data_IF_477315544421
#
_entry.id   IF_477315544421
#
_cell.length_a   1.000
_cell.length_b   1.000
_cell.length_c   1.000
_cell.angle_alpha   90.00
_cell.angle_beta   90.00
_cell.angle_gamma   90.00
#
_symmetry.space_group_name_H-M   'P 1'
#
loop_
_entity.id
_entity.type
_entity.pdbx_description
1 polymer ?
#
# COMPACT_ATOMS: atom_id res chain seq x y z
N UNK A 1 -11.31 -14.33 -10.52
CA UNK A 1 -10.17 -14.08 -11.65
C UNK A 1 -9.37 -15.10 -11.34
N UNK A 2 -8.90 -15.41 -12.98
CA UNK A 2 -8.19 -16.73 -12.43
C UNK A 2 -6.60 -15.97 -12.85
N UNK A 3 -5.25 -17.22 -12.39
CA UNK A 3 -4.12 -16.62 -12.42
C UNK A 3 -3.63 -16.03 -13.79
N UNK A 4 -3.82 -16.91 -15.26
CA UNK A 4 -3.21 -16.35 -16.50
C UNK A 4 -3.76 -15.49 -16.54
N UNK A 5 -5.07 -15.25 -16.58
CA UNK A 5 -5.63 -13.63 -16.72
C UNK A 5 -5.33 -12.64 -15.95
N UNK A 6 -5.21 -12.63 -14.51
CA UNK A 6 -4.50 -11.89 -14.04
C UNK A 6 -2.65 -11.50 -14.27
N UNK A 7 -2.17 -12.77 -14.67
CA UNK A 7 -0.97 -12.45 -15.15
C UNK A 7 -0.76 -11.30 -16.26
N UNK A 8 -1.70 -11.84 -17.76
CA UNK A 8 -1.67 -11.49 -18.55
C UNK A 8 -1.95 -10.06 -18.79
N UNK A 9 -2.93 -9.46 -18.20
CA UNK A 9 -3.66 -8.06 -17.92
C UNK A 9 -3.15 -7.00 -17.10
N UNK A 10 -2.58 -8.00 -15.70
CA UNK A 10 -1.86 -6.98 -14.61
C UNK A 10 -0.38 -7.25 -14.82
N UNK A 11 0.08 -7.73 -14.93
CA UNK A 11 1.97 -7.61 -14.95
C UNK A 11 2.41 -5.96 -16.38
N UNK A 12 1.81 -6.64 -17.56
CA UNK A 12 1.80 -5.67 -18.77
C UNK A 12 1.10 -4.61 -19.04
N UNK A 13 0.87 -4.23 -19.01
CA UNK A 13 -0.97 -3.07 -19.15
C UNK A 13 -0.15 -2.70 -20.56
N UNK A 14 -0.94 -2.62 -21.69
CA UNK A 14 -0.56 -2.19 -23.10
C UNK A 14 -0.91 -0.82 -22.69
N UNK A 15 -0.55 0.09 -23.48
CA UNK A 15 -0.81 1.49 -23.91
C UNK A 15 -2.24 1.61 -23.85
N UNK A 16 -3.21 0.93 -24.18
CA UNK A 16 -4.68 1.16 -24.31
C UNK A 16 -5.11 0.65 -23.33
N UNK A 17 -4.56 -0.24 -21.92
CA UNK A 17 -5.26 -0.45 -21.19
C UNK A 17 -5.31 0.38 -19.51
N UNK A 18 -3.65 0.84 -19.41
CA UNK A 18 -3.37 1.49 -18.78
C UNK A 18 -4.32 2.55 -18.32
N UNK A 19 -4.79 3.01 -18.83
CA UNK A 19 -5.63 4.41 -18.80
C UNK A 19 -7.13 4.02 -18.37
N UNK A 20 -7.66 2.77 -18.84
CA UNK A 20 -9.00 2.19 -18.61
C UNK A 20 -9.11 1.17 -17.96
N UNK A 21 -7.89 0.49 -16.77
CA UNK A 21 -8.89 -0.46 -16.39
C UNK A 21 -7.72 -0.83 -15.04
N UNK A 22 -6.91 -0.34 -14.37
CA UNK A 22 -6.07 0.38 -13.27
C UNK A 22 -6.86 0.77 -11.86
N UNK A 23 -7.66 0.28 -11.55
CA UNK A 23 -8.58 1.07 -10.58
C UNK A 23 -8.68 -0.36 -9.66
N UNK A 24 -7.89 -0.44 -8.44
CA UNK A 24 -8.51 -1.37 -7.23
C UNK A 24 -10.04 -0.78 -7.19
N UNK A 25 -10.79 -1.76 -6.53
CA UNK A 25 -12.04 -0.96 -5.71
C UNK A 25 -11.35 -0.36 -4.93
N UNK A 26 -11.74 1.06 -5.17
CA UNK A 26 -11.42 2.01 -3.94
C UNK A 26 -12.52 1.65 -2.56
N UNK A 27 -12.04 2.34 -1.43
CA UNK A 27 -13.54 2.51 -0.40
C UNK A 27 -14.21 3.22 -0.72
N UNK A 28 -15.80 2.83 -0.11
CA UNK A 28 -16.59 3.91 -0.36
C UNK A 28 -16.71 5.26 0.61
N UNK A 29 -15.82 6.13 -0.34
CA UNK A 29 -16.16 7.23 0.53
C UNK A 29 -16.42 8.48 -0.17
N UNK A 30 -17.38 9.16 0.67
CA UNK A 30 -18.23 10.18 0.44
C UNK A 30 -17.76 11.62 -0.67
N UNK A 31 -18.07 11.80 -1.57
CA UNK A 31 -17.62 12.66 -2.62
C UNK A 31 -16.38 12.85 -2.80
N UNK A 32 -15.21 11.56 -2.73
CA UNK A 32 -14.15 11.04 -3.31
C UNK A 32 -14.46 11.16 -5.04
N UNK A 33 -13.40 12.49 -5.81
CA UNK A 33 -13.14 11.89 -6.91
C UNK A 33 -11.60 12.39 -7.23
N UNK A 34 -11.00 11.60 -8.20
CA UNK A 34 -10.06 11.86 -8.55
C UNK A 34 -9.41 13.07 -9.29
N UNK A 35 -8.14 13.15 -8.48
CA UNK A 35 -7.42 14.93 -8.44
C UNK A 35 -6.04 14.98 -9.46
N UNK A 36 -5.72 14.16 -9.66
CA UNK A 36 -4.12 13.81 -10.17
C UNK A 36 -3.87 12.32 -10.43
N UNK A 37 -2.65 12.11 -11.58
CA UNK A 37 -2.33 10.76 -11.88
C UNK A 37 -1.29 10.95 -12.13
N UNK A 38 0.08 9.96 -11.73
CA UNK A 38 1.35 9.71 -12.03
C UNK A 38 1.57 8.47 -12.36
N UNK A 39 2.23 8.62 -13.58
CA UNK A 39 2.32 7.16 -14.52
C UNK A 39 4.27 7.19 -14.78
N UNK A 40 4.67 6.56 -14.11
CA UNK A 40 6.41 6.70 -14.44
C UNK A 40 6.75 4.27 -14.68
N UNK A 41 7.09 4.38 -16.15
CA UNK A 41 7.43 3.11 -16.69
C UNK A 41 8.77 2.91 -16.76
N UNK A 42 9.19 1.95 -16.64
CA UNK A 42 10.53 1.71 -16.88
C UNK A 42 11.31 0.41 -17.12
N UNK A 43 12.25 0.34 -17.67
CA UNK A 43 12.85 -1.29 -17.91
C UNK A 43 14.81 -1.05 -17.74
N UNK A 44 14.90 -1.53 -17.10
CA UNK A 44 16.47 -1.72 -17.00
C UNK A 44 17.17 -2.90 -16.74
N UNK A 45 18.29 -3.53 -17.16
CA UNK A 45 18.33 -5.07 -17.66
C UNK A 45 17.55 -6.09 -17.43
N UNK A 46 16.91 -6.63 -16.84
CA UNK A 46 16.24 -7.60 -16.70
C UNK A 46 14.69 -7.63 -16.23
N UNK A 47 14.59 -6.12 -15.28
CA UNK A 47 13.49 -5.50 -14.85
C UNK A 47 12.92 -4.57 -15.76
N UNK A 48 11.45 -5.19 -15.75
CA UNK A 48 10.75 -3.88 -15.86
C UNK A 48 9.61 -3.35 -14.70
N UNK A 49 9.12 -2.46 -14.65
CA UNK A 49 8.42 -1.72 -13.58
C UNK A 49 7.65 -0.82 -13.99
N UNK A 50 6.14 -0.77 -13.28
CA UNK A 50 5.37 0.17 -13.37
C UNK A 50 4.67 0.62 -11.83
N UNK A 51 4.83 1.97 -12.18
CA UNK A 51 4.41 3.06 -11.04
C UNK A 51 3.30 4.09 -11.38
N UNK A 52 2.06 3.41 -11.17
CA UNK A 52 0.74 4.77 -11.24
C UNK A 52 0.56 4.30 -9.78
N UNK A 53 0.23 5.98 -9.86
CA UNK A 53 0.10 6.99 -8.78
C UNK A 53 -1.30 7.72 -8.63
N UNK A 54 -2.60 7.20 -8.06
CA UNK A 54 -3.77 7.96 -8.59
C UNK A 54 -4.07 8.71 -7.27
N UNK A 55 -4.36 9.62 -7.00
CA UNK A 55 -4.43 10.77 -6.17
C UNK A 55 -6.37 11.40 -6.17
N UNK A 56 -6.87 10.79 -5.07
CA UNK A 56 -8.34 11.26 -5.14
C UNK A 56 -8.74 11.88 -3.62
N UNK A 57 -9.86 13.10 -3.82
CA UNK A 57 -10.00 13.88 -2.69
C UNK A 57 -11.39 14.36 -2.44
N UNK A 58 -11.95 13.79 -1.41
CA UNK A 58 -13.30 13.94 -0.89
C UNK A 58 -13.31 15.54 -0.60
N UNK A 59 -14.32 16.22 -1.25
CA UNK A 59 -14.95 17.74 -1.73
C UNK A 59 -15.72 17.54 -0.30
N UNK A 60 -16.45 16.44 0.20
CA UNK A 60 -17.05 16.72 1.42
C UNK A 60 -16.36 16.76 2.69
N UNK A 61 -15.71 15.38 3.20
CA UNK A 61 -14.98 14.73 3.79
C UNK A 61 -13.49 15.26 4.14
N UNK A 62 -12.66 16.01 3.17
CA UNK A 62 -11.40 16.66 2.80
C UNK A 62 -10.50 15.48 3.12
N UNK A 63 -10.67 14.21 2.94
CA UNK A 63 -9.73 13.14 3.26
C UNK A 63 -9.43 12.78 1.82
N UNK A 64 -7.96 12.64 1.97
CA UNK A 64 -7.08 12.25 0.78
C UNK A 64 -6.97 11.04 0.33
N UNK A 65 -6.95 10.67 -0.56
CA UNK A 65 -6.57 9.12 -0.66
C UNK A 65 -5.58 9.01 -1.89
N UNK A 66 -5.00 8.25 -1.75
CA UNK A 66 -3.85 8.09 -2.56
C UNK A 66 -3.62 6.78 -2.73
N UNK A 67 -3.94 6.23 -3.94
CA UNK A 67 -3.76 4.78 -4.93
C UNK A 67 -2.90 4.40 -5.32
N UNK A 68 -2.04 3.62 -5.06
CA UNK A 68 -0.74 3.22 -5.62
C UNK A 68 -1.02 1.83 -6.34
N UNK A 69 -0.85 1.53 -8.02
CA UNK A 69 -0.70 0.19 -8.13
C UNK A 69 0.58 0.24 -8.67
N UNK A 70 1.88 -0.58 -8.44
CA UNK A 70 2.92 -0.94 -8.59
C UNK A 70 3.27 -2.34 -9.03
N UNK A 71 4.13 -2.45 -9.99
CA UNK A 71 4.91 -3.46 -10.23
C UNK A 71 6.61 -3.59 -10.28
N UNK A 72 7.36 -4.77 -10.22
CA UNK A 72 8.31 -4.87 -10.38
C UNK A 72 8.80 -6.33 -10.72
N UNK A 73 8.97 -6.57 -12.35
CA UNK A 73 9.55 -7.48 -12.37
C UNK A 73 10.35 -7.97 -13.03
N UNK A 74 11.39 -9.17 -12.83
CA UNK A 74 12.34 -9.94 -13.51
C UNK A 74 11.64 -10.72 -14.38
N UNK A 75 11.84 -10.26 -15.89
CA UNK A 75 11.22 -10.66 -17.24
C UNK A 75 11.98 -11.89 -17.64
N UNK A 76 13.53 -12.59 -17.24
CA UNK A 76 14.13 -13.43 -17.36
C UNK A 76 14.17 -14.85 -16.04
N UNK A 77 13.61 -14.53 -15.16
CA UNK A 77 13.07 -15.28 -13.73
C UNK A 77 11.49 -15.46 -13.76
N UNK A 78 11.11 -14.61 -14.53
CA UNK A 78 9.08 -14.33 -14.44
C UNK A 78 8.99 -13.98 -12.72
N UNK A 79 9.93 -13.53 -11.70
CA UNK A 79 9.81 -13.34 -10.35
C UNK A 79 9.19 -11.98 -10.94
N UNK A 80 7.91 -11.77 -9.66
CA UNK A 80 7.27 -9.90 -9.61
C UNK A 80 7.04 -9.70 -8.00
N UNK A 81 7.33 -8.77 -7.77
CA UNK A 81 6.80 -8.25 -6.67
C UNK A 81 5.68 -7.12 -6.70
N UNK A 82 4.33 -7.22 -5.37
CA UNK A 82 3.76 -5.81 -5.54
C UNK A 82 2.60 -6.09 -7.07
N UNK A 83 2.53 -6.88 -7.36
CA UNK A 83 1.46 -6.43 -8.24
C UNK A 83 0.18 -5.46 -8.03
N UNK A 84 -0.48 -5.19 -6.52
CA UNK A 84 -0.90 -4.37 -6.36
C UNK A 84 -0.31 -3.86 -5.14
N UNK A 85 -0.63 -2.18 -5.29
CA UNK A 85 0.69 -1.27 -4.12
C UNK A 85 -0.12 -0.88 -2.73
N UNK A 86 0.17 0.23 -2.40
CA UNK A 86 -0.20 0.90 -1.12
C UNK A 86 -1.51 1.71 -1.17
N UNK A 87 -2.28 2.10 -0.48
CA UNK A 87 -3.40 2.82 -0.71
C UNK A 87 -3.06 3.57 0.89
N UNK A 88 -2.85 5.15 0.72
CA UNK A 88 -2.96 5.85 2.24
C UNK A 88 -4.28 7.27 2.03
N UNK A 89 -4.57 6.92 3.42
CA UNK A 89 -5.45 7.80 3.82
C UNK A 89 -4.93 8.84 4.82
N UNK A 90 -5.52 9.90 4.22
CA UNK A 90 -4.89 11.34 4.68
C UNK A 90 -5.80 12.05 5.11
N UNK A 91 -6.23 13.25 6.21
CA UNK A 91 -6.98 14.38 6.49
C UNK A 91 -5.82 14.82 6.99
N UNK A 92 -5.84 16.24 6.64
CA UNK A 92 -5.64 17.65 7.24
C UNK A 92 -5.65 17.63 8.89
N UNK A 93 -4.23 17.73 9.41
CA UNK A 93 -4.44 17.46 10.54
C UNK A 93 -4.86 16.10 11.96
N UNK A 94 -4.86 14.90 10.93
CA UNK A 94 -5.37 13.89 11.41
C UNK A 94 -4.06 12.80 11.10
N UNK A 95 -3.63 11.86 11.91
CA UNK A 95 -2.62 10.68 11.82
C UNK A 95 -2.61 10.04 10.27
N UNK A 96 -1.66 9.87 9.88
CA UNK A 96 -1.87 9.40 8.43
C UNK A 96 -2.20 7.81 8.73
N UNK A 97 -2.85 6.85 7.62
CA UNK A 97 -3.31 5.67 7.82
C UNK A 97 -2.74 4.52 6.19
N UNK A 98 -1.85 3.69 6.77
CA UNK A 98 -1.30 3.29 5.30
C UNK A 98 -1.86 1.38 5.34
N UNK A 99 -1.98 1.06 3.88
CA UNK A 99 -1.68 -0.42 3.64
C UNK A 99 -1.04 -0.45 2.59
N UNK A 100 -0.61 -1.57 2.28
CA UNK A 100 0.07 -2.25 1.46
C UNK A 100 -0.56 -3.55 0.92
N UNK A 101 -0.98 -3.79 0.03
CA UNK A 101 -1.95 -4.58 -0.85
C UNK A 101 -1.20 -5.53 -1.80
N UNK A 102 0.23 -6.71 -0.87
CA UNK A 102 1.08 -6.60 -2.22
C UNK A 102 0.88 -8.44 -2.45
N UNK A 103 0.71 -8.41 -3.87
CA UNK A 103 0.64 -9.77 -4.53
C UNK A 103 1.64 -10.20 -5.05
N UNK A 104 2.70 -11.30 -4.93
CA UNK A 104 3.69 -11.53 -5.43
C UNK A 104 3.80 -13.24 -5.53
N UNK A 105 5.04 -13.65 -6.31
CA UNK A 105 5.20 -15.12 -6.43
C UNK A 105 7.21 -15.35 -5.58
N UNK A 106 7.27 -14.23 -4.58
CA UNK A 106 8.59 -14.12 -4.25
C UNK A 106 8.68 -14.31 -2.85
N UNK A 107 9.72 -14.65 -2.12
CA UNK A 107 9.87 -14.47 -0.53
C UNK A 107 10.53 -13.18 -0.36
N UNK A 108 9.78 -12.26 0.15
CA UNK A 108 10.47 -10.64 0.54
C UNK A 108 11.38 -10.88 1.07
N UNK A 109 12.04 -11.85 1.88
CA UNK A 109 13.31 -12.12 2.53
C UNK A 109 14.21 -12.39 2.22
N UNK A 110 13.78 -13.70 1.65
CA UNK A 110 14.56 -14.92 1.10
C UNK A 110 15.06 -14.33 -0.56
N UNK A 111 13.84 -13.93 -1.18
CA UNK A 111 14.11 -13.47 -2.87
C UNK A 111 13.78 -14.93 -3.66
N UNK A 112 13.94 -15.62 -2.68
CA UNK A 112 13.22 -16.95 -3.78
C UNK A 112 12.02 -16.98 -4.26
N UNK A 113 11.63 -17.32 -5.33
CA UNK A 113 10.85 -17.63 -5.84
C UNK A 113 9.77 -18.73 -5.11
N UNK A 114 8.56 -18.31 -4.83
CA UNK A 114 7.27 -18.59 -3.89
C UNK A 114 6.01 -19.22 -4.86
N UNK A 115 5.17 -19.51 -4.68
CA UNK A 115 3.53 -19.80 -5.01
C UNK A 115 3.05 -18.26 -4.81
N UNK A 116 2.18 -17.99 -5.70
CA UNK A 116 1.33 -16.60 -5.45
C UNK A 116 0.96 -16.75 -4.30
N UNK A 117 0.68 -15.39 -3.58
CA UNK A 117 0.56 -15.43 -2.47
C UNK A 117 -0.03 -13.77 -2.37
N UNK A 118 -0.76 -13.40 -1.35
CA UNK A 118 -1.61 -12.06 -1.37
C UNK A 118 -1.42 -11.70 0.26
N UNK A 119 -0.79 -10.57 0.07
CA UNK A 119 -0.45 -9.80 1.88
C UNK A 119 -0.85 -8.72 1.40
N UNK A 120 -1.65 -8.54 2.77
CA UNK A 120 -1.91 -7.46 3.28
C UNK A 120 -1.31 -6.74 4.64
N UNK A 121 -0.05 -5.85 4.46
CA UNK A 121 -0.18 -5.27 5.86
C UNK A 121 -0.52 -3.91 5.90
N UNK A 122 -1.32 -3.53 7.17
CA UNK A 122 -1.44 -2.17 7.60
C UNK A 122 -0.90 -1.61 8.45
N UNK A 123 -0.23 -0.49 8.24
CA UNK A 123 0.88 0.17 8.88
C UNK A 123 -0.36 1.24 10.13
N UNK A 124 -0.36 1.11 11.69
CA UNK A 124 -0.99 1.75 12.48
C UNK A 124 -0.56 3.20 12.51
N UNK A 125 -1.36 4.45 12.35
CA UNK A 125 -1.30 5.66 12.67
C UNK A 125 -0.34 6.56 13.68
N UNK A 126 0.28 7.13 12.72
CA UNK A 126 1.04 8.25 13.74
C UNK A 126 0.53 8.66 15.02
N UNK A 127 -0.08 7.80 15.95
CA UNK A 127 -0.98 8.32 17.25
C UNK A 127 -0.57 7.66 18.59
N UNK A 128 -1.40 8.07 19.36
CA UNK A 128 -0.74 7.55 20.79
C UNK A 128 -1.04 6.03 21.01
N UNK A 129 -0.61 5.38 22.28
CA UNK A 129 -0.67 4.02 22.26
C UNK A 129 -2.09 3.56 22.03
N UNK A 130 -3.28 4.32 23.03
CA UNK A 130 -4.89 3.85 22.89
C UNK A 130 -5.69 4.17 21.85
N UNK A 131 -5.15 5.07 20.85
CA UNK A 131 -5.60 5.41 19.50
C UNK A 131 -4.98 4.45 18.56
N UNK A 132 -4.35 4.06 18.30
CA UNK A 132 -3.71 2.53 17.69
C UNK A 132 -3.97 1.68 18.14
N UNK A 133 -4.70 1.17 19.47
CA UNK A 133 -5.13 0.16 20.14
C UNK A 133 -6.83 0.26 19.12
N UNK A 134 -7.09 1.12 19.68
CA UNK A 134 -8.71 1.69 18.66
C UNK A 134 -8.85 1.19 17.65
N UNK A 135 -7.76 1.41 16.61
CA UNK A 135 -7.53 1.35 15.16
C UNK A 135 -7.46 -0.06 14.58
N UNK A 136 -6.43 -0.79 15.56
CA UNK A 136 -6.38 -2.27 15.43
C UNK A 136 -7.91 -3.00 16.06
N UNK A 137 -8.20 -2.77 17.17
CA UNK A 137 -9.32 -3.52 17.28
C UNK A 137 -10.61 -3.32 15.99
N UNK A 138 -10.83 -1.70 15.90
CA UNK A 138 -11.89 -2.08 14.63
C UNK A 138 -11.51 -2.29 13.46
N UNK A 139 -10.09 -2.64 13.15
CA UNK A 139 -9.77 -3.30 11.88
C UNK A 139 -10.00 -5.26 12.11
N UNK A 140 -9.69 -5.37 12.99
CA UNK A 140 -9.27 -6.86 13.83
C UNK A 140 -11.14 -7.62 13.93
N UNK A 141 -12.23 -6.59 14.21
CA UNK A 141 -13.45 -6.49 14.19
C UNK A 141 -14.22 -7.35 13.35
N UNK A 142 -13.82 -5.88 12.31
CA UNK A 142 -14.31 -5.99 10.78
C UNK A 142 -13.72 -7.18 9.92
N UNK A 143 -12.22 -7.74 10.33
CA UNK A 143 -11.83 -8.42 9.56
C UNK A 143 -11.91 -9.72 10.10
N UNK A 144 -12.72 -10.53 11.34
CA UNK A 144 -13.26 -11.34 11.81
C UNK A 144 -14.61 -11.49 11.23
N UNK A 145 -15.09 -10.16 11.14
CA UNK A 145 -16.76 -10.07 10.76
C UNK A 145 -16.85 -10.74 9.19
N UNK A 146 -15.55 -10.57 8.20
CA UNK A 146 -15.64 -11.14 7.14
C UNK A 146 -14.81 -12.22 6.79
N UNK A 147 -14.16 -12.82 7.92
CA UNK A 147 -13.58 -14.38 7.99
C UNK A 147 -11.98 -14.18 7.44
N UNK A 148 -12.03 -13.34 7.55
CA UNK A 148 -10.45 -12.74 7.13
C UNK A 148 -9.53 -13.18 8.80
N UNK A 149 -8.43 -13.99 8.61
CA UNK A 149 -7.39 -14.15 9.64
C UNK A 149 -6.43 -13.32 9.21
N UNK A 150 -5.58 -12.82 10.46
CA UNK A 150 -5.07 -11.63 10.92
C UNK A 150 -3.63 -12.25 11.49
N UNK A 151 -2.48 -11.50 11.72
CA UNK A 151 -1.61 -11.55 12.65
C UNK A 151 -1.37 -10.42 13.04
N UNK A 152 -0.25 -9.85 14.31
CA UNK A 152 0.05 -8.93 14.54
C UNK A 152 1.94 -9.52 14.65
N UNK A 153 2.50 -7.67 13.57
CA UNK A 153 3.91 -8.50 13.81
C UNK A 153 4.30 -7.32 13.85
N UNK A 154 5.70 -7.93 14.86
CA UNK A 154 6.21 -6.61 15.85
C UNK A 154 7.56 -6.37 14.48
N UNK A 155 7.81 -5.36 14.87
CA UNK A 155 9.34 -5.53 13.39
C UNK A 155 10.25 -4.00 14.03
N UNK A 156 11.13 -4.38 14.36
CA UNK A 156 12.33 -3.61 14.82
C UNK A 156 12.40 -2.35 13.04
N UNK A 157 12.22 -2.78 12.30
CA UNK A 157 11.88 -2.39 10.56
C UNK A 157 10.91 -0.52 11.40
N UNK A 158 10.24 -0.74 11.80
CA UNK A 158 9.09 0.17 11.73
C UNK A 158 9.74 1.46 13.11
N UNK A 159 9.10 2.29 12.70
CA UNK A 159 9.06 3.17 13.82
C UNK A 159 8.18 2.55 14.80
N UNK A 160 8.86 3.18 16.22
CA UNK A 160 7.73 3.04 17.43
C UNK A 160 6.13 3.85 17.29
N UNK A 161 6.25 4.99 16.64
CA UNK A 161 5.13 5.56 16.68
C UNK A 161 3.87 4.86 15.33
N UNK A 162 4.09 3.37 15.11
CA UNK A 162 3.48 3.13 14.08
C UNK A 162 2.89 1.88 15.19
N UNK A 163 3.66 1.29 15.96
CA UNK A 163 3.52 0.23 16.82
C UNK A 163 3.38 -0.48 16.07
N UNK A 164 2.85 -2.14 16.24
CA UNK A 164 3.08 -3.48 15.59
C UNK A 164 2.10 -2.96 14.34
N UNK A 165 2.52 -3.75 13.08
CA UNK A 165 1.36 -3.80 12.04
C UNK A 165 0.78 -5.18 12.04
N UNK A 166 -0.65 -4.89 11.81
CA UNK A 166 -1.76 -5.38 11.63
C UNK A 166 -1.82 -6.36 9.91
N UNK A 167 -1.78 -7.34 10.05
CA UNK A 167 -1.31 -8.38 8.92
C UNK A 167 -2.43 -9.44 8.09
N UNK A 168 -2.39 -9.35 6.82
CA UNK A 168 -3.52 -10.40 6.70
C UNK A 168 -2.73 -11.25 5.26
N UNK A 169 -2.61 -12.66 5.09
CA UNK A 169 -2.31 -13.22 4.05
C UNK A 169 -3.04 -14.12 3.26
N UNK A 170 -3.08 -14.54 2.59
CA UNK A 170 -4.02 -15.58 1.78
C UNK A 170 -3.23 -16.52 0.61
N UNK A 171 -3.35 -17.58 0.10
CA UNK A 171 -2.84 -17.98 -0.69
C UNK A 171 -3.27 -18.07 -2.05
N UNK A 172 -2.56 -17.57 -3.07
CA UNK A 172 -2.95 -17.33 -4.81
C UNK A 172 -3.29 -15.73 -4.89
N UNK A 173 -3.68 -15.22 -5.76
CA UNK A 173 -4.78 -14.24 -5.47
C UNK A 173 -5.89 -13.37 -5.59
N UNK A 174 -6.06 -12.26 -4.69
CA UNK A 174 -7.54 -12.63 -3.36
C UNK A 174 -7.46 -11.35 -3.79
N UNK A 175 -8.43 -10.65 -4.39
CA UNK A 175 -8.61 -9.29 -4.60
C UNK A 175 -9.80 -8.84 -4.05
N UNK A 176 -10.74 -9.83 -3.54
CA UNK A 176 -11.82 -9.69 -2.90
C UNK A 176 -11.38 -9.25 -1.33
N UNK A 177 -10.32 -10.33 -0.52
CA UNK A 177 -9.66 -9.31 0.59
C UNK A 177 -9.19 -8.37 0.35
N UNK A 178 -8.59 -8.20 -0.69
CA UNK A 178 -8.07 -6.39 -0.46
C UNK A 178 -9.05 -5.46 -0.52
N UNK A 179 -10.08 -6.03 -1.35
CA UNK A 179 -11.35 -4.44 -1.29
C UNK A 179 -11.87 -4.51 -0.09
N UNK A 180 -12.16 -5.72 0.58
CA UNK A 180 -12.56 -5.48 2.15
C UNK A 180 -11.85 -4.90 3.29
N UNK A 181 -10.74 -5.59 2.76
CA UNK A 181 -9.57 -4.59 4.06
C UNK A 181 -9.29 -3.07 3.73
N UNK A 182 -9.66 -2.84 2.51
CA UNK A 182 -9.57 -1.54 2.17
C UNK A 182 -10.86 -0.58 2.87
N UNK A 183 -11.79 -1.12 2.97
CA UNK A 183 -13.25 -0.55 2.95
C UNK A 183 -12.64 -0.96 4.90
N UNK A 184 -12.67 -1.61 5.15
CA UNK A 184 -12.16 -1.88 6.84
C UNK A 184 -11.10 -0.51 7.40
N UNK A 185 -9.84 -0.78 6.57
CA UNK A 185 -9.14 0.76 6.90
C UNK A 185 -9.63 1.67 6.84
N UNK A 186 -10.36 2.10 5.59
CA UNK A 186 -11.32 3.65 5.45
C UNK A 186 -12.29 3.55 6.50
N UNK A 187 -12.94 2.49 7.41
CA UNK A 187 -13.95 2.49 8.45
C UNK A 187 -12.73 2.99 9.52
N UNK A 188 -12.04 2.28 10.11
CA UNK A 188 -11.17 2.23 11.15
C UNK A 188 -10.63 3.95 10.82
N UNK A 189 -9.92 4.27 9.64
CA UNK A 189 -9.47 5.63 9.85
C UNK A 189 -11.05 6.79 9.86
N UNK A 190 -11.93 6.53 9.41
CA UNK A 190 -13.13 7.42 9.83
C UNK A 190 -13.40 7.42 11.39
N UNK A 191 -13.03 6.48 12.13
CA UNK A 191 -13.33 5.92 13.25
C UNK A 191 -12.38 7.01 14.50
N UNK A 192 -11.29 6.79 13.71
CA UNK A 192 -10.33 7.97 14.22
C UNK A 192 -10.50 9.10 14.21
N UNK A 193 -10.90 9.79 12.93
CA UNK A 193 -11.13 11.38 12.61
C UNK A 193 -12.32 11.94 13.90
N UNK A 194 -13.26 10.93 13.71
CA UNK A 194 -14.36 11.11 14.49
C UNK A 194 -14.00 11.09 16.29
N UNK A 195 -12.72 10.44 16.83
CA UNK A 195 -13.16 10.47 18.09
C UNK A 195 -11.79 10.96 18.56
N UNK A 196 -11.10 11.58 17.55
CA UNK A 196 -9.66 12.55 18.19
C UNK A 196 -9.88 13.66 17.66
N UNK A 197 -9.42 14.75 17.93
CA UNK A 197 -9.17 16.28 17.55
C UNK A 197 -8.13 16.42 16.69
N UNK A 198 -8.35 17.31 15.61
CA UNK A 198 -7.53 17.88 14.93
C UNK A 198 -6.71 18.48 15.27
N UNK A 199 -5.63 18.31 14.90
CA UNK A 199 -4.16 19.06 15.68
C UNK A 199 -3.37 19.74 14.68
N UNK A 200 -3.28 21.53 14.61
CA UNK A 200 -3.38 22.31 12.79
C UNK A 200 -1.97 22.84 13.94
N UNK A 201 -0.88 22.71 13.31
CA UNK A 201 -0.25 21.63 12.49
C UNK A 201 -0.25 20.31 12.94
N UNK A 202 -0.02 19.36 12.64
CA UNK A 202 0.48 17.99 12.16
C UNK A 202 1.39 17.72 12.24
N UNK A 203 2.73 16.89 12.84
CA UNK A 203 3.79 16.76 12.28
C UNK A 203 4.31 15.92 11.86
N UNK A 204 3.72 15.72 10.24
CA UNK A 204 4.41 14.62 9.34
C UNK A 204 5.71 14.32 9.12
N UNK A 205 6.45 14.91 9.59
CA UNK A 205 8.08 14.57 9.11
C UNK A 205 8.55 13.28 9.50
N UNK A 206 8.01 12.97 10.82
CA UNK A 206 8.72 11.44 11.10
C UNK A 206 8.12 10.70 10.48
N UNK A 207 6.85 10.63 9.91
CA UNK A 207 6.49 9.50 9.03
C UNK A 207 7.07 9.43 7.46
N UNK A 208 7.32 11.04 7.28
CA UNK A 208 7.94 11.42 5.58
C UNK A 208 9.29 10.74 5.06
N UNK A 209 10.08 11.14 6.51
CA UNK A 209 11.31 10.79 6.57
C UNK A 209 11.37 9.35 6.32
N UNK A 210 10.47 8.36 7.42
CA UNK A 210 11.00 6.72 7.70
C UNK A 210 10.88 6.43 6.27
N UNK A 211 9.43 7.08 5.44
CA UNK A 211 8.80 6.17 4.36
C UNK A 211 9.70 6.51 3.34
N UNK A 212 10.13 7.53 3.20
CA UNK A 212 11.10 8.36 1.96
C UNK A 212 12.51 7.57 1.62
N UNK A 213 13.46 7.29 3.30
CA UNK A 213 14.54 6.99 3.32
C UNK A 213 14.36 5.84 3.74
N UNK A 214 14.10 5.17 5.41
CA UNK A 214 14.45 4.07 5.43
C UNK A 214 13.84 2.63 4.97
N UNK A 215 12.30 3.32 3.94
CA UNK A 215 11.47 1.90 3.76
C UNK A 215 12.03 1.77 2.17
N UNK A 216 12.74 2.45 1.38
CA UNK A 216 13.32 2.92 0.10
C UNK A 216 14.53 2.27 0.20
N UNK A 217 15.28 2.72 1.24
CA UNK A 217 16.57 1.90 0.98
C UNK A 217 16.14 0.32 1.48
N UNK A 218 15.85 0.32 2.62
CA UNK A 218 15.03 -1.35 2.79
C UNK A 218 14.75 -2.38 1.58
N UNK A 219 13.47 -1.52 0.47
CA UNK A 219 13.15 -2.40 -0.68
C UNK A 219 14.22 -2.18 -1.22
N UNK A 220 15.52 -1.27 -1.93
CA UNK A 220 16.49 -1.66 -2.77
C UNK A 220 17.29 -2.92 -2.32
N UNK A 221 17.63 -2.95 -0.89
CA UNK A 221 17.90 -4.31 -0.69
C UNK A 221 17.27 -5.23 -0.60
N UNK A 222 15.83 -5.52 -0.42
CA UNK A 222 15.09 -6.31 -1.07
C UNK A 222 15.15 -7.42 -2.42
N UNK A 223 14.66 -5.86 -3.12
CA UNK A 223 14.93 -6.19 -4.63
C UNK A 223 16.26 -6.62 -5.43
N UNK A 224 17.27 -5.84 -4.69
CA UNK A 224 18.74 -7.17 -5.05
C UNK A 224 18.30 -8.38 -4.60
N UNK A 225 18.02 -9.05 -3.94
CA UNK A 225 18.23 -10.70 -3.52
C UNK A 225 17.34 -10.63 -4.76
N UNK A 226 16.11 -10.21 -5.01
CA UNK A 226 15.28 -10.96 -5.93
C UNK A 226 15.91 -10.81 -7.41
N UNK A 227 17.12 -10.38 -7.74
CA UNK A 227 17.26 -9.87 -9.53
C UNK A 227 16.60 -8.25 -9.78
N UNK A 228 16.00 -7.70 -8.58
CA UNK A 228 15.06 -6.53 -9.43
C UNK A 228 16.26 -5.33 -9.31
N UNK A 229 16.33 -4.64 -10.82
CA UNK A 229 17.67 -3.42 -10.77
C UNK A 229 16.88 -1.90 -10.58
N UNK A 230 15.70 -2.00 -9.24
CA UNK A 230 15.48 -0.89 -8.95
C UNK A 230 16.13 -0.11 -7.99
N UNK A 231 16.57 1.27 -7.81
CA UNK A 231 17.36 2.18 -7.41
C UNK A 231 16.84 2.53 -6.48
N UNK A 232 17.59 3.13 -5.21
CA UNK A 232 17.25 3.18 -3.81
C UNK A 232 16.74 5.21 -4.60
N UNK A 233 17.02 5.29 -4.81
CA UNK A 233 16.56 7.00 -5.70
C UNK A 233 15.06 7.17 -6.39
N UNK A 234 15.15 5.91 -7.23
CA UNK A 234 13.53 5.95 -7.82
C UNK A 234 12.82 5.38 -6.65
N UNK A 235 13.34 4.22 -5.63
CA UNK A 235 12.16 4.55 -4.63
C UNK A 235 11.47 5.46 -3.87
N UNK A 236 13.24 6.15 -3.47
CA UNK A 236 12.58 7.57 -2.29
C UNK A 236 11.76 8.54 -3.10
N UNK A 237 12.18 9.14 -4.78
CA UNK A 237 11.42 9.65 -5.48
C UNK A 237 9.68 9.08 -5.83
N UNK A 238 9.37 7.97 -5.84
CA UNK A 238 8.12 7.13 -5.55
C UNK A 238 7.68 7.45 -4.56
N UNK A 239 8.17 6.99 -3.70
CA UNK A 239 7.41 7.45 -2.04
C UNK A 239 7.47 9.28 -1.82
N UNK A 240 8.16 9.85 -2.58
CA UNK A 240 7.75 11.19 -2.52
C UNK A 240 6.68 11.71 -2.55
N UNK A 241 6.96 11.43 -4.13
CA UNK A 241 5.30 11.16 -4.65
C UNK A 241 3.90 10.90 -4.41
N UNK A 242 4.04 9.49 -3.61
CA UNK A 242 2.83 8.98 -2.47
C UNK A 242 2.63 9.92 -1.69
N UNK A 243 3.48 10.02 -0.84
CA UNK A 243 3.23 11.30 0.30
C UNK A 243 3.83 12.86 0.23
N UNK A 244 3.07 13.04 -1.31
CA UNK A 244 3.06 14.90 -1.87
C UNK A 244 2.05 14.83 -1.68
N UNK A 245 1.82 16.40 -0.70
CA UNK A 245 0.46 17.12 0.09
C UNK A 245 -0.09 16.97 1.43
N UNK A 246 1.14 16.07 1.93
CA UNK A 246 0.95 15.38 3.24
C UNK A 246 1.93 16.68 3.66
#
# INVERSE_FOLDING_TARGET
>A
MNEKDFLENYLWPSDNILDRTFTHPLPDIEGLKKCGDFIVQGELEDTFSTNILTKYESDTLGVRLVEVYKNSQNKVTGVFVRLVGPMSLMKAGYPFLLLDAAISNVNLRTGERENIKTTVPIHMPQADPEQRKTVFGHLSEQAKGDGISYSERQSDAVPDFWGPIWRAESEGVNLDMIRKLRDCAWSAYKYLIEQTKEKTPFDYRPFQEHFIFNIARRENLSFKRMGLSVSVEAQAAFFSAQVLGI
#
